data_IF_596842257026
#
_entry.id   IF_596842257026
#
_cell.length_a   1.000
_cell.length_b   1.000
_cell.length_c   1.000
_cell.angle_alpha   90.00
_cell.angle_beta   90.00
_cell.angle_gamma   90.00
#
_symmetry.space_group_name_H-M   'P 1'
#
loop_
_entity.id
_entity.type
_entity.pdbx_description
1 polymer ?
#
# COMPACT_ATOMS: atom_id res chain seq x y z
N UNK A 1 23.35 -6.67 -7.37
CA UNK A 1 21.95 -6.53 -6.91
C UNK A 1 21.62 -7.93 -6.31
N UNK A 2 21.00 -7.34 -4.68
CA UNK A 2 20.61 -8.48 -4.07
C UNK A 2 19.72 -8.48 -3.30
N UNK A 3 19.04 -9.33 -2.99
CA UNK A 3 17.45 -9.38 -2.20
C UNK A 3 17.83 -8.95 -0.64
N UNK A 4 17.36 -7.73 -0.24
CA UNK A 4 17.44 -7.64 1.58
C UNK A 4 15.68 -7.72 2.11
N UNK A 5 15.68 -7.55 3.38
CA UNK A 5 14.58 -7.47 4.10
C UNK A 5 14.29 -5.85 4.03
N UNK A 6 13.33 -5.59 3.61
CA UNK A 6 12.50 -4.13 4.03
C UNK A 6 12.88 -3.34 5.35
N UNK A 7 12.75 -4.48 6.45
CA UNK A 7 13.26 -4.17 7.82
C UNK A 7 14.76 -3.47 8.02
N UNK A 8 15.95 -4.06 7.34
CA UNK A 8 17.10 -3.57 6.97
C UNK A 8 17.04 -2.18 6.95
N UNK A 9 16.28 -1.70 6.19
CA UNK A 9 16.26 0.10 5.61
C UNK A 9 16.60 0.59 6.92
N UNK A 10 17.28 1.43 6.72
CA UNK A 10 17.43 2.60 8.23
C UNK A 10 16.50 3.55 8.45
N UNK A 11 16.35 4.16 9.64
CA UNK A 11 15.45 4.97 9.53
C UNK A 11 13.88 5.04 9.45
N UNK A 12 13.75 3.53 8.99
CA UNK A 12 12.33 3.27 8.76
C UNK A 12 11.78 1.95 9.81
N UNK A 13 10.91 2.07 10.38
CA UNK A 13 10.10 1.27 11.69
C UNK A 13 9.15 0.68 11.17
N UNK A 14 8.08 -0.44 10.47
CA UNK A 14 7.46 -0.55 10.12
C UNK A 14 6.17 -1.47 11.43
N UNK A 15 5.03 -1.27 11.59
CA UNK A 15 4.26 -1.66 12.72
C UNK A 15 2.95 -1.99 11.61
N UNK A 16 2.21 -3.05 12.39
CA UNK A 16 1.44 -3.46 11.92
C UNK A 16 -0.10 -4.03 13.17
N UNK A 17 -1.07 -3.55 12.87
CA UNK A 17 -2.06 -4.04 13.95
C UNK A 17 -3.59 -4.33 12.99
N UNK A 18 -4.63 -5.35 13.52
CA UNK A 18 -5.23 -5.75 12.82
C UNK A 18 -6.66 -6.36 13.85
N UNK A 19 -7.67 -6.37 13.05
CA UNK A 19 -8.92 -7.42 13.93
C UNK A 19 -9.17 -8.36 12.28
N UNK A 20 -8.73 -9.54 12.92
CA UNK A 20 -8.62 -10.60 12.07
C UNK A 20 -9.93 -11.15 11.84
N UNK A 21 -10.98 -11.22 12.75
CA UNK A 21 -12.21 -11.01 12.84
C UNK A 21 -13.46 -10.59 11.91
N UNK A 22 -12.84 -9.39 12.02
CA UNK A 22 -13.47 -8.20 11.43
C UNK A 22 -13.09 -7.98 9.82
N UNK A 23 -11.85 -8.16 9.35
CA UNK A 23 -11.06 -8.70 8.40
C UNK A 23 -11.05 -6.93 8.05
N UNK A 24 -10.10 -6.50 9.09
CA UNK A 24 -9.86 -4.69 8.44
C UNK A 24 -8.41 -4.99 9.36
N UNK A 25 -7.93 -3.53 9.28
CA UNK A 25 -6.38 -3.60 10.10
C UNK A 25 -5.85 -2.14 9.49
N UNK A 26 -3.92 -1.58 9.79
CA UNK A 26 -3.92 -0.54 9.23
C UNK A 26 -2.29 -1.20 9.67
N UNK A 27 -1.50 -0.46 8.78
CA UNK A 27 0.30 -0.53 8.80
C UNK A 27 0.65 0.90 8.78
N UNK A 28 1.70 0.83 9.72
CA UNK A 28 2.28 2.24 9.97
C UNK A 28 3.53 2.32 9.05
N UNK A 29 4.30 3.18 9.00
CA UNK A 29 5.58 3.61 8.79
C UNK A 29 5.83 4.77 9.48
N UNK A 30 6.83 4.65 10.48
CA UNK A 30 7.65 5.60 11.13
C UNK A 30 9.22 6.20 10.36
N UNK A 31 9.06 7.33 10.17
CA UNK A 31 10.19 7.65 9.58
C UNK A 31 10.85 8.30 10.28
N UNK A 32 11.62 7.98 11.49
CA UNK A 32 12.79 8.29 12.39
C UNK A 32 11.62 9.83 13.10
N UNK A 33 12.56 10.43 14.30
CA UNK A 33 12.58 11.26 15.29
C UNK A 33 12.72 12.59 14.47
N UNK A 34 13.17 13.09 13.29
CA UNK A 34 13.24 14.29 12.41
C UNK A 34 12.55 14.20 11.41
N UNK A 35 11.75 13.00 10.79
CA UNK A 35 10.79 12.62 10.30
C UNK A 35 11.53 12.45 8.90
N UNK A 36 10.91 12.08 7.55
CA UNK A 36 11.33 12.30 6.39
C UNK A 36 11.04 12.97 5.41
N UNK A 37 11.67 13.52 4.12
CA UNK A 37 11.11 13.93 2.96
C UNK A 37 10.23 12.34 2.37
N UNK A 38 8.96 13.49 1.57
CA UNK A 38 7.87 11.79 1.11
C UNK A 38 7.69 13.21 -0.32
N UNK A 39 7.11 12.37 -1.13
CA UNK A 39 6.39 12.57 -2.51
C UNK A 39 5.42 11.90 -2.52
N UNK A 40 3.99 12.14 -3.29
CA UNK A 40 2.89 11.45 -3.38
C UNK A 40 2.78 11.39 -4.83
N UNK A 41 2.07 10.62 -5.66
CA UNK A 41 1.27 10.72 -7.06
C UNK A 41 0.08 9.41 -6.95
N UNK A 42 -1.10 10.15 -6.90
CA UNK A 42 -2.13 9.12 -6.85
C UNK A 42 -2.86 9.49 -8.42
N UNK A 43 -3.18 8.03 -8.78
CA UNK A 43 -3.72 7.88 -10.42
C UNK A 43 -5.29 7.24 -10.22
N UNK A 44 -5.30 6.60 -9.27
CA UNK A 44 -7.11 6.03 -9.05
C UNK A 44 -7.56 7.40 -8.88
N UNK A 45 -9.14 7.18 -9.45
CA UNK A 45 -10.23 8.36 -9.50
C UNK A 45 -11.01 8.66 -8.24
N UNK A 46 -10.57 7.48 -7.30
CA UNK A 46 -11.39 7.90 -6.24
C UNK A 46 -10.63 7.01 -4.63
N UNK A 47 -9.67 8.38 -4.48
CA UNK A 47 -8.90 7.44 -3.23
C UNK A 47 -9.35 8.32 -2.08
N UNK A 48 -9.08 7.41 -1.00
CA UNK A 48 -9.31 7.70 0.19
C UNK A 48 -7.70 7.80 0.89
N UNK A 49 -7.99 9.47 1.47
CA UNK A 49 -6.79 10.09 1.80
C UNK A 49 -6.66 10.97 2.86
N UNK A 50 -5.34 11.31 3.61
CA UNK A 50 -5.40 12.72 4.71
C UNK A 50 -3.85 13.02 4.23
N UNK A 51 -3.96 14.74 4.77
CA UNK A 51 -2.75 14.99 4.56
C UNK A 51 -2.05 14.96 3.67
N UNK A 52 -2.91 14.66 2.25
CA UNK A 52 -1.65 14.31 0.70
C UNK A 52 -1.18 15.92 0.60
N UNK A 53 -2.32 16.95 0.86
CA UNK A 53 -1.59 17.81 0.10
C UNK A 53 -0.05 18.75 0.99
N UNK A 54 0.14 18.26 2.14
CA UNK A 54 1.22 18.59 2.94
C UNK A 54 2.67 17.97 1.81
N UNK A 55 2.45 16.95 0.72
CA UNK A 55 3.46 16.23 -0.39
C UNK A 55 3.48 17.00 -1.12
N UNK A 56 2.56 18.07 -1.70
CA UNK A 56 3.39 18.78 -3.12
C UNK A 56 4.31 19.53 -2.69
N UNK A 57 5.00 19.57 -3.87
CA UNK A 57 6.20 20.10 -3.62
C UNK A 57 6.21 21.96 -3.25
N UNK A 58 4.91 22.56 -3.50
CA UNK A 58 4.81 24.02 -3.15
C UNK A 58 4.41 23.89 -1.46
N UNK A 59 4.57 22.67 -0.99
CA UNK A 59 3.82 23.15 0.22
C UNK A 59 5.06 23.32 1.39
N UNK A 60 4.73 23.96 2.27
CA UNK A 60 5.77 24.75 3.53
C UNK A 60 6.58 23.40 3.93
N UNK A 61 5.54 22.07 4.30
CA UNK A 61 6.49 21.08 5.00
C UNK A 61 7.37 20.84 3.91
N UNK A 62 8.96 20.01 4.67
CA UNK A 62 10.01 19.60 4.25
C UNK A 62 9.74 18.15 4.23
N UNK A 63 8.92 18.03 5.72
CA UNK A 63 9.43 16.20 6.10
C UNK A 63 8.13 16.31 6.63
N UNK A 64 7.67 14.77 6.58
CA UNK A 64 6.51 13.98 7.47
C UNK A 64 7.01 12.94 8.16
N UNK A 65 6.26 12.94 9.38
CA UNK A 65 6.77 11.86 10.49
C UNK A 65 6.37 10.33 10.53
N UNK A 66 5.42 10.32 9.47
CA UNK A 66 4.58 8.68 9.41
C UNK A 66 3.79 8.91 8.20
N UNK A 67 3.75 7.41 7.67
CA UNK A 67 2.30 7.20 6.86
C UNK A 67 1.79 6.10 7.30
N UNK A 68 0.46 5.89 7.09
CA UNK A 68 -0.29 4.98 7.55
C UNK A 68 -1.15 4.54 6.25
N UNK A 69 -1.23 3.03 6.03
CA UNK A 69 -2.03 2.76 5.58
C UNK A 69 -3.13 1.98 5.83
N UNK A 70 -4.30 2.21 5.58
CA UNK A 70 -5.36 1.37 6.72
C UNK A 70 -6.50 0.71 5.40
N UNK A 71 -7.85 -0.19 6.30
CA UNK A 71 -8.51 -0.48 5.19
C UNK A 71 -9.85 0.49 6.09
N UNK A 72 -11.04 -0.08 5.61
CA UNK A 72 -12.17 0.92 6.39
C UNK A 72 -12.73 2.28 5.32
N UNK A 73 -11.95 2.10 4.11
CA UNK A 73 -12.45 3.06 3.39
C UNK A 73 -12.27 4.82 4.06
N UNK A 74 -12.82 5.59 3.60
CA UNK A 74 -12.80 6.71 4.20
C UNK A 74 -13.44 6.96 5.74
N UNK A 75 -13.40 6.03 6.52
CA UNK A 75 -14.06 5.85 7.26
C UNK A 75 -12.66 5.46 8.47
N UNK A 76 -11.89 4.70 7.53
CA UNK A 76 -10.91 4.45 8.40
C UNK A 76 -9.51 5.84 8.83
N UNK A 77 -9.80 6.89 7.87
CA UNK A 77 -8.93 7.67 7.88
C UNK A 77 -9.44 8.64 9.54
N UNK A 78 -9.91 8.23 9.99
CA UNK A 78 -9.72 8.77 11.39
C UNK A 78 -8.64 8.05 12.21
N UNK A 79 -8.02 6.75 11.81
CA UNK A 79 -6.93 6.10 12.75
C UNK A 79 -5.78 6.68 12.35
N UNK A 80 -5.37 8.02 11.92
CA UNK A 80 -4.31 9.03 12.11
C UNK A 80 -3.64 9.39 13.28
N UNK A 81 -5.19 9.77 13.98
CA UNK A 81 -4.91 10.53 15.39
C UNK A 81 -4.39 9.43 16.66
N UNK A 82 -4.58 8.32 16.22
CA UNK A 82 -3.39 7.44 17.46
C UNK A 82 -1.89 7.27 17.08
N UNK A 83 -1.73 7.17 15.73
CA UNK A 83 0.06 8.12 14.94
C UNK A 83 -0.01 9.24 15.80
N UNK A 84 -0.64 10.02 15.46
CA UNK A 84 -0.54 11.01 15.95
C UNK A 84 -0.11 11.63 17.81
N UNK A 85 -1.04 10.84 18.41
CA UNK A 85 -0.58 10.70 19.63
C UNK A 85 0.60 10.21 20.31
N UNK A 86 1.15 9.25 19.53
CA UNK A 86 1.77 8.03 19.44
C UNK A 86 3.40 9.16 19.64
N UNK A 87 3.39 9.74 18.30
CA UNK A 87 4.53 10.88 18.06
C UNK A 87 4.71 12.10 18.99
N UNK A 88 3.59 12.36 19.61
CA UNK A 88 3.72 13.74 20.49
C UNK A 88 3.99 13.31 21.47
N UNK A 89 3.69 12.35 22.36
CA UNK A 89 4.15 11.48 23.41
C UNK A 89 5.66 11.44 23.72
N UNK A 90 5.83 10.87 22.81
CA UNK A 90 7.85 11.21 22.05
C UNK A 90 8.01 12.44 21.97
N UNK A 91 7.52 13.39 22.14
CA UNK A 91 8.17 14.79 21.79
C UNK A 91 8.52 14.97 19.95
N UNK A 92 7.99 14.50 19.02
CA UNK A 92 8.01 14.05 17.71
C UNK A 92 7.16 14.74 16.57
N UNK A 93 7.10 15.78 15.89
CA UNK A 93 6.70 16.56 15.29
C UNK A 93 7.11 17.73 15.10
N UNK A 94 6.15 18.36 13.72
CA UNK A 94 6.86 19.95 13.66
C UNK A 94 6.87 20.79 15.00
N UNK A 95 7.89 21.35 15.20
CA UNK A 95 7.63 22.26 16.10
C UNK A 95 6.89 24.01 16.29
N UNK A 96 5.83 24.17 17.06
CA UNK A 96 4.82 25.05 16.97
C UNK A 96 5.22 26.20 18.14
N UNK A 97 6.26 26.10 19.13
CA UNK A 97 6.55 26.08 20.49
C UNK A 97 5.79 25.95 21.30
N UNK A 98 4.73 25.79 21.10
CA UNK A 98 3.89 25.30 22.57
C UNK A 98 3.32 23.53 22.87
N UNK A 99 3.82 23.02 21.08
CA UNK A 99 3.90 21.35 20.83
C UNK A 99 4.68 21.25 19.86
N UNK A 100 4.98 19.82 19.70
CA UNK A 100 5.32 19.54 18.65
C UNK A 100 3.97 18.69 17.68
N UNK A 101 3.34 18.82 16.54
CA UNK A 101 2.63 18.68 15.67
C UNK A 101 2.89 17.64 14.76
N UNK A 102 2.98 16.50 14.78
CA UNK A 102 3.12 15.17 14.22
C UNK A 102 2.76 15.34 12.79
N UNK A 103 3.23 15.68 11.86
CA UNK A 103 2.44 15.26 10.42
C UNK A 103 2.29 13.98 9.73
N UNK A 104 1.11 13.52 9.89
CA UNK A 104 0.97 12.19 9.54
C UNK A 104 0.19 11.91 8.40
N UNK A 105 0.79 11.31 7.27
CA UNK A 105 -0.45 11.39 6.37
C UNK A 105 -1.04 9.87 5.69
N UNK A 106 -1.71 9.98 5.34
CA UNK A 106 -2.93 8.37 5.29
C UNK A 106 -3.31 8.03 4.15
N UNK A 107 -3.14 6.97 3.78
CA UNK A 107 -4.50 6.19 2.31
C UNK A 107 -4.70 4.87 2.88
N UNK A 108 -6.47 4.97 2.68
CA UNK A 108 -6.90 3.63 2.90
C UNK A 108 -7.44 3.19 1.86
N UNK A 109 -7.63 1.88 1.61
CA UNK A 109 -8.37 0.79 1.00
C UNK A 109 -9.79 0.30 1.04
N UNK A 110 -10.13 0.56 0.30
CA UNK A 110 -11.77 -0.37 0.80
C UNK A 110 -11.93 -1.94 0.81
N UNK A 111 -11.97 -2.72 2.41
CA UNK A 111 -12.20 -3.60 2.62
C UNK A 111 -14.35 -3.85 3.02
N UNK A 112 -14.70 -2.89 3.56
CA UNK A 112 -15.82 -3.29 4.13
C UNK A 112 -17.01 -3.92 3.58
N UNK A 113 -16.72 -4.26 2.00
CA UNK A 113 -17.23 -6.15 1.98
C UNK A 113 -16.53 -7.55 2.16
N UNK A 114 -15.43 -7.23 3.41
CA UNK A 114 -15.15 -8.58 4.06
C UNK A 114 -15.05 -8.42 5.57
N UNK A 115 -15.88 -9.21 5.69
CA UNK A 115 -15.66 -9.57 7.84
C UNK A 115 -16.80 -8.54 7.82
N UNK A 116 -16.59 -7.39 8.69
CA UNK A 116 -17.88 -6.68 9.68
C UNK A 116 -17.57 -4.97 8.89
N UNK A 117 -17.99 -4.66 8.33
CA UNK A 117 -17.85 -3.58 7.82
C UNK A 117 -18.44 -2.40 8.64
N UNK A 118 -18.63 -2.49 10.14
CA UNK A 118 -18.68 -1.90 11.16
C UNK A 118 -17.40 -1.65 11.82
N UNK A 119 -16.72 -2.51 11.88
CA UNK A 119 -15.06 -2.19 12.37
C UNK A 119 -14.87 -1.91 11.30
N UNK A 120 -13.87 -0.49 11.86
CA UNK A 120 -12.83 0.20 11.21
C UNK A 120 -11.08 0.10 11.76
N UNK A 121 -9.90 0.32 11.39
CA UNK A 121 -9.01 0.93 11.69
C UNK A 121 -9.57 2.20 12.50
N UNK A 122 -9.25 2.74 14.01
CA UNK A 122 -8.99 3.64 14.40
C UNK A 122 -8.47 4.15 14.95
N UNK A 123 -7.96 4.85 15.83
CA UNK A 123 -7.32 5.34 16.60
C UNK A 123 -6.36 4.60 17.82
N UNK A 124 -7.26 3.99 18.21
CA UNK A 124 -6.45 2.64 19.32
C UNK A 124 -5.79 1.71 18.21
N UNK A 125 -6.41 1.57 16.97
CA UNK A 125 -5.76 0.45 15.98
C UNK A 125 -3.89 0.97 16.06
N UNK A 126 -4.38 2.07 15.46
CA UNK A 126 -3.43 2.90 15.00
C UNK A 126 -2.19 2.65 15.84
N UNK A 127 -2.34 3.49 17.34
CA UNK A 127 -1.91 3.54 17.89
C UNK A 127 -0.65 2.52 18.87
N UNK A 128 -2.01 1.52 18.74
CA UNK A 128 -1.06 -0.08 18.88
C UNK A 128 -0.21 -0.49 17.72
N UNK A 129 -0.38 -0.08 16.21
CA UNK A 129 0.51 -0.61 15.16
C UNK A 129 1.61 0.37 15.31
N UNK A 130 1.86 1.72 15.72
CA UNK A 130 2.99 2.30 16.51
C UNK A 130 3.99 1.41 17.70
N UNK A 131 3.25 1.38 18.49
CA UNK A 131 3.67 0.53 19.89
C UNK A 131 4.51 -0.97 18.79
N UNK A 132 4.17 -1.64 18.17
CA UNK A 132 4.14 -3.34 17.68
C UNK A 132 5.39 -2.64 16.79
N UNK A 133 5.64 -1.51 15.88
CA UNK A 133 6.74 -1.03 14.84
C UNK A 133 8.02 -1.16 15.99
N UNK A 134 7.85 -0.40 17.03
CA UNK A 134 9.37 -0.82 18.04
C UNK A 134 9.45 -2.66 18.06
N UNK A 135 8.73 -3.21 18.17
CA UNK A 135 9.31 -4.79 17.98
C UNK A 135 9.62 -5.38 16.98
N UNK A 136 9.30 -4.58 15.57
CA UNK A 136 9.36 -5.56 14.40
C UNK A 136 8.57 -6.22 14.01
N UNK A 137 7.41 -6.01 14.17
CA UNK A 137 6.40 -7.13 13.79
C UNK A 137 5.61 -7.29 12.08
N UNK A 138 6.32 -6.65 11.23
CA UNK A 138 5.95 -6.70 9.81
C UNK A 138 5.64 -8.16 9.13
N UNK A 139 4.81 -8.29 8.62
CA UNK A 139 4.65 -9.59 7.82
C UNK A 139 4.10 -9.16 6.59
N UNK A 140 4.31 -10.05 5.67
CA UNK A 140 3.44 -9.93 4.31
C UNK A 140 2.60 -11.05 4.40
N UNK A 141 1.17 -10.61 4.21
CA UNK A 141 0.00 -11.81 3.31
C UNK A 141 -1.18 -10.77 4.36
N UNK A 142 -2.18 -11.50 5.25
CA UNK A 142 -3.57 -11.13 5.93
C UNK A 142 -2.71 -9.88 7.01
N UNK A 143 -2.17 -9.50 7.12
CA UNK A 143 -1.73 -8.71 8.18
C UNK A 143 -1.81 -6.65 7.52
N UNK A 144 -2.10 -6.31 9.03
CA UNK A 144 -2.32 -4.83 9.28
C UNK A 144 -3.14 -4.54 7.72
N UNK A 145 -2.71 -3.54 6.94
CA UNK A 145 -3.35 -2.88 5.98
C UNK A 145 -3.67 -4.19 4.98
N UNK A 146 -3.59 -5.10 4.89
CA UNK A 146 -3.51 -6.32 3.90
C UNK A 146 -4.59 -7.50 4.46
N UNK A 147 -4.79 -7.12 5.57
CA UNK A 147 -6.38 -8.12 6.17
C UNK A 147 -7.56 -8.38 5.40
N UNK A 148 -8.16 -7.66 4.89
CA UNK A 148 -9.51 -7.47 3.70
C UNK A 148 -8.92 -7.41 2.72
N UNK A 149 -7.78 -7.17 2.08
CA UNK A 149 -7.80 -7.50 0.58
C UNK A 149 -7.80 -8.10 -0.09
N UNK A 150 -8.56 -8.02 -1.20
CA UNK A 150 -9.00 -8.77 -2.47
C UNK A 150 -8.74 -8.30 -3.69
N UNK A 151 -8.38 -8.96 -4.73
CA UNK A 151 -8.29 -8.86 -6.26
C UNK A 151 -9.36 -9.64 -7.38
N UNK A 152 -9.32 -9.09 -8.41
CA UNK A 152 -10.17 -9.99 -9.41
C UNK A 152 -11.95 -9.19 -9.27
N UNK A 153 -12.04 -8.24 -9.04
CA UNK A 153 -13.54 -8.08 -8.33
C UNK A 153 -14.35 -7.14 -9.62
N UNK A 154 -14.12 -7.71 -10.29
CA UNK A 154 -14.87 -7.02 -11.59
C UNK A 154 -16.19 -7.74 -11.88
N UNK A 155 -16.24 -8.96 -11.39
CA UNK A 155 -18.08 -9.47 -11.37
C UNK A 155 -18.32 -9.57 -10.38
N UNK A 156 -18.06 -8.77 -8.97
CA UNK A 156 -18.14 -8.97 -7.31
C UNK A 156 -17.55 -9.96 -6.63
N UNK A 157 -17.84 -10.29 -5.33
CA UNK A 157 -17.02 -10.46 -4.25
C UNK A 157 -16.71 -11.98 -4.47
N UNK A 158 -18.51 -12.56 -4.81
CA UNK A 158 -18.28 -13.81 -5.02
C UNK A 158 -17.08 -14.56 -6.39
N UNK A 159 -16.44 -13.97 -7.03
CA UNK A 159 -15.46 -14.35 -8.21
C UNK A 159 -13.95 -13.92 -7.28
N UNK A 160 -13.70 -13.36 -6.59
CA UNK A 160 -12.88 -12.68 -5.78
C UNK A 160 -11.93 -13.75 -5.40
N UNK A 161 -9.85 -13.15 -4.89
CA UNK A 161 -9.43 -14.22 -4.83
C UNK A 161 -8.92 -12.83 -2.99
N UNK A 162 -8.17 -13.89 -1.98
CA UNK A 162 -7.71 -13.40 -1.13
C UNK A 162 -6.67 -12.64 -1.60
N UNK A 163 -5.78 -11.50 -1.37
CA UNK A 163 -4.46 -11.23 -1.10
C UNK A 163 -3.92 -10.39 0.02
N UNK A 164 -3.18 -9.47 -0.23
CA UNK A 164 -3.13 -9.11 1.49
C UNK A 164 -1.66 -7.66 0.97
N UNK A 165 -0.80 -7.65 2.23
CA UNK A 165 0.35 -6.49 1.81
C UNK A 165 1.55 -7.74 2.00
N UNK A 166 2.52 -6.88 1.05
CA UNK A 166 3.78 -7.44 0.50
C UNK A 166 4.56 -6.47 0.52
N UNK A 167 6.18 -7.07 0.27
CA UNK A 167 7.00 -6.16 0.57
C UNK A 167 8.54 -6.87 -0.38
N UNK A 168 9.18 -6.12 -1.01
CA UNK A 168 10.22 -6.54 -1.49
C UNK A 168 11.04 -5.43 -1.84
N UNK A 169 12.84 -5.61 -1.21
CA UNK A 169 13.50 -4.42 -0.97
C UNK A 169 14.76 -5.47 -1.76
N UNK A 170 15.85 -4.46 -2.46
CA UNK A 170 16.91 -4.67 -2.68
C UNK A 170 18.31 -3.94 -2.86
N UNK A 171 19.54 -4.25 -2.37
CA UNK A 171 20.47 -3.50 -2.16
C UNK A 171 21.56 -3.93 -3.59
N UNK A 172 22.17 -2.37 -4.64
CA UNK A 172 23.03 -2.48 -6.02
C UNK A 172 23.78 -1.70 -5.51
N UNK A 173 25.16 -2.14 -5.00
CA UNK A 173 26.33 -0.93 -4.24
C UNK A 173 26.14 -0.77 -3.07
N UNK A 174 25.96 0.83 -2.58
CA UNK A 174 25.26 1.40 -1.49
C UNK A 174 23.70 2.34 -1.40
N UNK A 175 23.62 1.47 -2.66
CA UNK A 175 22.19 2.26 -2.84
C UNK A 175 20.64 0.71 -2.41
N UNK A 176 19.79 1.34 -1.23
CA UNK A 176 18.80 0.64 -1.34
C UNK A 176 17.53 1.04 -1.92
N UNK A 177 17.09 0.22 -2.39
CA UNK A 177 15.40 0.30 -2.76
C UNK A 177 14.45 -0.39 -2.56
N UNK A 178 13.53 -0.51 -1.91
CA UNK A 178 11.74 -1.18 -0.74
C UNK A 178 10.97 -0.64 -1.38
N UNK A 179 9.98 -1.72 -1.45
CA UNK A 179 8.46 -1.33 -1.26
C UNK A 179 7.64 -1.97 -0.69
N UNK A 180 6.81 -1.70 0.10
CA UNK A 180 5.28 -2.05 0.57
C UNK A 180 4.32 -1.90 0.45
N UNK A 181 3.27 -3.10 -0.02
CA UNK A 181 1.91 -2.35 -0.93
C UNK A 181 0.71 -3.42 -0.38
N UNK A 182 -0.15 -2.69 0.06
CA UNK A 182 -1.78 -3.39 0.46
C UNK A 182 -2.27 -3.63 -1.23
N UNK A 183 -2.64 -4.68 -1.73
CA UNK A 183 -2.80 -4.77 -3.01
C UNK A 183 -4.93 -5.48 -3.23
N UNK A 184 -5.45 -4.09 -3.00
CA UNK A 184 -6.69 -4.38 -3.10
C UNK A 184 -7.58 -3.97 -4.52
N UNK A 185 -6.75 -4.99 -5.49
CA UNK A 185 -6.90 -4.37 -7.02
C UNK A 185 -8.72 -4.90 -7.56
N UNK A 186 -9.05 -3.98 -8.51
CA UNK A 186 -9.90 -4.35 -9.23
C UNK A 186 -9.95 -5.26 -10.54
N UNK A 187 -8.41 -5.26 -10.49
CA UNK A 187 -7.84 -6.34 -11.92
C UNK A 187 -7.58 -7.43 -11.65
N UNK A 188 -6.30 -7.88 -12.34
CA UNK A 188 -5.74 -9.03 -11.98
C UNK A 188 -4.41 -9.11 -11.73
N UNK A 189 -3.69 -9.55 -10.95
CA UNK A 189 -2.14 -9.89 -10.41
C UNK A 189 -1.40 -11.10 -11.58
N UNK A 190 -0.58 -10.50 -11.84
CA UNK A 190 0.57 -11.09 -13.31
C UNK A 190 1.59 -11.09 -12.46
N UNK A 191 2.85 -12.02 -12.72
CA UNK A 191 3.54 -11.90 -12.71
C UNK A 191 4.80 -11.38 -13.66
N UNK A 192 4.86 -10.51 -13.54
CA UNK A 192 5.51 -9.42 -14.28
C UNK A 192 6.98 -9.85 -15.35
N UNK A 193 7.23 -11.11 -14.51
CA UNK A 193 8.51 -11.27 -15.60
C UNK A 193 8.01 -12.90 -16.70
N UNK A 194 7.27 -13.18 -16.32
CA UNK A 194 6.58 -14.44 -16.91
C UNK A 194 5.36 -13.89 -17.91
N UNK A 195 4.52 -12.83 -16.94
CA UNK A 195 3.00 -12.74 -17.82
C UNK A 195 2.17 -13.93 -17.39
N UNK A 196 2.32 -14.80 -16.54
CA UNK A 196 1.36 -15.62 -16.03
C UNK A 196 0.67 -14.70 -15.12
N UNK A 197 -0.49 -15.25 -14.78
CA UNK A 197 -1.99 -14.75 -13.73
C UNK A 197 -1.34 -15.61 -12.22
N UNK A 198 -1.37 -14.55 -11.43
CA UNK A 198 -0.89 -15.27 -10.38
C UNK A 198 -2.15 -15.16 -9.11
N UNK A 199 -3.12 -14.03 -9.34
CA UNK A 199 -4.42 -14.02 -8.59
C UNK A 199 -5.10 -13.07 -9.26
N UNK A 200 -6.56 -13.43 -9.15
CA UNK A 200 -7.27 -12.12 -9.88
C UNK A 200 -9.15 -13.09 -10.36
N UNK A 201 -9.61 -12.65 -11.04
CA UNK A 201 -11.05 -12.96 -11.45
C UNK A 201 -11.17 -14.62 -11.44
N UNK A 202 -11.98 -15.09 -10.87
CA UNK A 202 -12.42 -16.45 -11.21
C UNK A 202 -13.57 -16.84 -11.59
N UNK A 203 -13.80 -17.93 -12.11
CA UNK A 203 -15.29 -18.23 -12.97
C UNK A 203 -16.02 -18.68 -11.55
N UNK A 204 -17.67 -19.04 -11.94
CA UNK A 204 -18.40 -20.16 -10.87
C UNK A 204 -17.81 -21.12 -10.50
N UNK A 205 -17.03 -21.90 -10.56
CA UNK A 205 -16.39 -22.63 -10.50
C UNK A 205 -15.54 -22.11 -9.43
N UNK A 206 -15.18 -21.04 -8.88
CA UNK A 206 -14.18 -21.27 -7.80
C UNK A 206 -12.57 -21.20 -8.32
N UNK A 207 -12.10 -21.36 -9.34
CA UNK A 207 -10.92 -22.53 -9.59
C UNK A 207 -10.75 -21.72 -10.76
N UNK A 208 -11.37 -21.72 -11.98
CA UNK A 208 -10.61 -21.21 -13.49
C UNK A 208 -10.50 -19.84 -13.06
N UNK A 209 -9.12 -19.37 -13.58
CA UNK A 209 -9.30 -18.11 -13.87
C UNK A 209 -10.23 -17.20 -15.42
N UNK A 210 -10.72 -16.07 -14.98
CA UNK A 210 -11.03 -15.10 -15.95
C UNK A 210 -10.05 -14.36 -16.52
N UNK A 211 -10.01 -13.83 -17.32
CA UNK A 211 -9.47 -12.36 -17.83
C UNK A 211 -10.17 -11.14 -17.71
N UNK A 212 -9.42 -10.08 -16.73
CA UNK A 212 -10.25 -9.22 -16.35
C UNK A 212 -10.63 -7.69 -17.14
N UNK A 213 -9.56 -8.21 -18.27
CA UNK A 213 -10.02 -7.25 -19.51
C UNK A 213 -10.93 -7.55 -20.48
N UNK A 214 -10.61 -8.76 -20.58
CA UNK A 214 -11.35 -9.81 -21.78
C UNK A 214 -13.16 -9.28 -20.72
N UNK A 215 -13.23 -8.96 -19.91
CA UNK A 215 -14.50 -9.08 -18.89
C UNK A 215 -15.36 -7.92 -19.38
N UNK A 216 -14.17 -6.89 -18.94
CA UNK A 216 -14.62 -5.65 -19.19
C UNK A 216 -14.63 -4.95 -20.63
N UNK A 217 -14.13 -5.40 -21.44
CA UNK A 217 -14.30 -5.51 -23.12
C UNK A 217 -15.61 -6.13 -23.39
N UNK A 218 -15.88 -7.15 -23.25
CA UNK A 218 -17.73 -7.99 -23.49
C UNK A 218 -18.51 -7.23 -22.07
N UNK A 219 -18.02 -6.50 -21.53
CA UNK A 219 -19.59 -5.59 -20.90
C UNK A 219 -19.42 -4.13 -21.38
N UNK A 220 -19.35 -3.77 -22.42
CA UNK A 220 -19.32 -2.75 -23.54
C UNK A 220 -20.63 -1.89 -23.65
N UNK A 221 -21.45 -2.77 -23.20
CA UNK A 221 -23.09 -2.23 -23.74
C UNK A 221 -23.63 -2.72 -22.43
N UNK A 222 -23.19 -3.18 -21.43
CA UNK A 222 -23.81 -3.24 -19.80
C UNK A 222 -23.91 -1.59 -19.33
N UNK A 223 -24.66 -1.13 -19.30
CA UNK A 223 -25.26 0.26 -18.69
C UNK A 223 -25.12 -0.39 -16.65
N UNK A 224 -23.98 -1.18 -16.68
CA UNK A 224 -24.37 -2.12 -15.19
C UNK A 224 -23.06 -0.79 -14.06
N UNK A 225 -23.55 -0.75 -13.08
CA UNK A 225 -22.84 -0.07 -11.91
C UNK A 225 -21.90 -1.24 -11.30
N UNK A 226 -20.40 -0.32 -11.86
CA UNK A 226 -18.95 -0.88 -11.98
C UNK A 226 -19.04 -0.85 -10.17
N UNK A 227 -18.61 -1.84 -9.94
CA UNK A 227 -17.79 -2.59 -8.59
C UNK A 227 -16.94 -1.80 -7.94
N UNK A 228 -17.97 -0.22 -6.76
CA UNK A 228 -17.16 0.34 -6.16
C UNK A 228 -16.27 -0.21 -4.88
N UNK A 229 -14.84 0.37 -4.59
CA UNK A 229 -14.05 -0.41 -3.34
C UNK A 229 -12.60 -1.16 -3.97
N UNK A 230 -12.10 -0.34 -5.06
CA UNK A 230 -10.90 -0.92 -4.95
C UNK A 230 -9.36 -0.21 -5.11
N UNK A 231 -8.32 -0.57 -4.62
CA UNK A 231 -7.48 0.41 -4.04
C UNK A 231 -6.24 -0.29 -3.90
N UNK A 232 -5.19 0.60 -4.74
CA UNK A 232 -3.77 -0.49 -4.06
C UNK A 232 -3.29 0.86 -3.65
N UNK A 233 -2.58 0.45 -2.67
CA UNK A 233 -1.78 2.10 -1.91
C UNK A 233 -0.59 1.06 -1.04
N UNK A 234 0.18 1.87 -1.36
CA UNK A 234 1.36 1.57 -1.19
C UNK A 234 3.02 2.50 -0.97
N UNK A 235 4.10 2.25 -0.73
CA UNK A 235 5.17 3.06 -0.29
C UNK A 235 6.09 2.32 -1.00
N UNK A 236 7.39 3.05 -1.23
CA UNK A 236 8.83 2.83 -1.88
C UNK A 236 9.36 3.66 -1.22
N UNK A 237 10.50 3.64 -0.49
CA UNK A 237 11.66 3.53 0.56
C UNK A 237 12.93 3.68 -0.42
N UNK A 238 13.72 4.83 0.09
CA UNK A 238 15.28 4.58 -0.67
C UNK A 238 15.88 5.17 0.40
N UNK A 239 17.03 4.79 0.73
CA UNK A 239 18.31 5.73 1.47
C UNK A 239 19.28 6.57 0.72
N UNK A 240 18.97 6.61 -0.39
CA UNK A 240 19.13 8.07 -1.68
C UNK A 240 18.68 9.37 -1.06
N UNK A 241 19.66 10.38 -1.09
CA UNK A 241 18.49 11.88 -0.98
C UNK A 241 17.75 12.84 -1.78
N UNK A 242 16.68 12.81 -1.56
CA UNK A 242 16.03 13.43 -2.46
C UNK A 242 15.39 14.60 -1.70
N UNK A 243 14.32 15.63 -2.63
CA UNK A 243 13.68 16.49 -2.11
C UNK A 243 12.17 16.57 -2.42
N UNK A 244 11.30 16.53 -1.78
CA UNK A 244 9.59 16.39 -2.35
C UNK A 244 9.45 16.53 -3.99
N UNK A 245 10.24 17.12 -4.58
CA UNK A 245 9.83 17.39 -6.24
C UNK A 245 10.39 15.94 -7.29
N UNK A 246 11.54 15.37 -6.55
CA UNK A 246 12.58 14.01 -7.15
C UNK A 246 11.53 12.85 -6.59
N UNK A 247 10.91 13.40 -5.81
CA UNK A 247 10.20 11.80 -4.58
C UNK A 247 8.49 11.91 -5.44
N UNK A 248 8.18 13.06 -5.28
CA UNK A 248 6.61 13.18 -6.37
C UNK A 248 6.97 12.40 -7.85
N UNK A 249 8.36 12.76 -8.62
CA UNK A 249 8.44 11.93 -9.70
C UNK A 249 8.88 10.54 -9.34
N UNK A 250 9.07 10.69 -8.59
CA UNK A 250 9.86 8.93 -8.25
C UNK A 250 8.70 8.17 -8.01
N UNK A 251 7.55 8.74 -7.32
CA UNK A 251 6.23 7.91 -7.16
C UNK A 251 5.49 7.77 -8.15
N UNK A 252 5.59 8.94 -8.78
CA UNK A 252 4.99 8.85 -10.63
C UNK A 252 5.72 8.02 -11.21
N UNK A 253 6.98 7.23 -11.47
CA UNK A 253 7.70 6.18 -11.87
C UNK A 253 7.58 4.45 -11.28
N UNK A 254 7.53 4.57 -10.05
CA UNK A 254 6.84 3.87 -9.28
C UNK A 254 5.29 3.53 -9.69
N UNK A 255 4.47 3.66 -9.98
CA UNK A 255 3.02 3.21 -10.72
C UNK A 255 3.39 2.47 -12.07
N UNK A 256 4.58 2.17 -12.99
CA UNK A 256 4.96 1.26 -13.86
C UNK A 256 4.83 0.24 -13.33
N UNK A 257 5.60 -0.34 -11.94
CA UNK A 257 5.06 -1.08 -11.02
C UNK A 257 3.78 -1.94 -11.51
N UNK A 258 2.85 -0.71 -10.44
CA UNK A 258 1.61 -1.63 -10.83
C UNK A 258 1.13 -1.89 -12.32
N UNK A 259 1.25 -0.90 -12.94
CA UNK A 259 1.10 -1.30 -14.41
C UNK A 259 1.79 -2.52 -15.15
N UNK A 260 2.79 -3.14 -14.16
CA UNK A 260 3.64 -4.07 -14.90
C UNK A 260 2.87 -5.31 -14.22
N UNK A 261 2.03 -5.04 -13.28
CA UNK A 261 1.81 -6.49 -11.96
C UNK A 261 -0.20 -6.11 -12.33
N UNK A 262 -0.61 -5.37 -12.10
CA UNK A 262 -2.28 -5.53 -12.48
C UNK A 262 -3.04 -4.95 -13.73
N UNK A 263 -4.06 -5.83 -14.11
CA UNK A 263 -4.68 -5.54 -15.05
C UNK A 263 -6.00 -5.41 -14.58
N UNK A 264 -7.14 -4.63 -15.07
CA UNK A 264 -6.85 -3.69 -15.44
C UNK A 264 -6.18 -2.75 -14.06
N UNK A 265 -6.37 -1.53 -14.21
CA UNK A 265 -5.09 -0.35 -13.02
C UNK A 265 -5.24 0.78 -12.88
N UNK A 266 -5.31 1.70 -12.15
CA UNK A 266 -6.00 3.30 -12.33
C UNK A 266 -7.05 3.53 -12.99
N UNK A 267 -7.60 2.56 -12.54
CA UNK A 267 -9.55 2.90 -12.82
C UNK A 267 -10.29 4.20 -12.41
N UNK A 268 -11.47 4.75 -12.59
CA UNK A 268 -12.19 5.53 -11.74
C UNK A 268 -12.66 5.15 -10.81
N UNK A 269 -12.66 4.23 -10.61
CA UNK A 269 -12.70 3.48 -9.03
C UNK A 269 -11.99 3.47 -8.38
N UNK A 270 -10.60 2.70 -8.07
CA UNK A 270 -9.36 2.82 -7.65
C UNK A 270 -9.18 3.78 -6.57
N UNK A 271 -8.30 4.03 -5.66
CA UNK A 271 -7.73 4.44 -4.59
C UNK A 271 -6.39 4.84 -5.06
N UNK A 272 -5.70 4.38 -6.07
CA UNK A 272 -4.53 3.95 -6.24
C UNK A 272 -3.36 4.97 -6.03
N UNK A 273 -2.43 5.01 -4.95
CA UNK A 273 -1.71 6.31 -4.35
C UNK A 273 -0.41 5.04 -4.12
N UNK A 274 0.78 6.20 -4.38
CA UNK A 274 2.30 5.87 -3.86
C UNK A 274 2.97 6.82 -3.35
N UNK A 275 3.39 6.48 -2.08
CA UNK A 275 4.08 7.13 -1.37
C UNK A 275 5.63 7.12 -1.61
N UNK A 276 6.60 8.32 -1.79
CA UNK A 276 8.33 7.74 -2.23
C UNK A 276 8.78 8.35 -1.31
N UNK A 277 9.76 8.03 -0.77
CA UNK A 277 9.92 8.08 0.48
C UNK A 277 11.68 8.25 0.56
N UNK A 278 12.03 9.12 1.50
CA UNK A 278 14.18 9.58 1.27
C UNK A 278 14.75 9.67 3.13
N UNK A 279 15.39 7.98 3.25
CA UNK A 279 15.31 8.29 4.49
C UNK A 279 16.62 8.42 5.24
N UNK A 280 17.65 8.72 4.03
CA UNK A 280 19.21 8.77 4.04
C UNK A 280 19.80 9.92 3.00
N UNK A 281 20.97 9.98 3.22
CA UNK A 281 21.83 10.76 2.76
C UNK A 281 22.77 10.45 1.41
N UNK A 282 22.38 9.32 0.88
CA UNK A 282 23.50 8.62 -0.45
C UNK A 282 23.01 9.44 -1.85
N UNK A 283 23.88 10.06 -2.46
CA UNK A 283 24.05 10.67 -4.00
C UNK A 283 23.48 9.47 -4.33
N UNK A 284 22.35 9.86 -5.07
CA UNK A 284 22.16 9.19 -6.33
C UNK A 284 21.07 10.08 -7.30
N UNK A 285 21.04 8.63 -8.76
CA UNK A 285 20.46 9.41 -10.03
C UNK A 285 18.98 8.86 -9.81
N UNK A 286 18.26 10.51 -9.93
CA UNK A 286 16.81 9.82 -9.79
C UNK A 286 16.23 8.69 -10.46
N UNK A 287 16.81 8.50 -12.12
CA UNK A 287 15.71 7.71 -13.01
C UNK A 287 16.44 6.50 -13.06
N UNK A 288 17.67 6.20 -11.85
CA UNK A 288 18.18 4.89 -11.88
C UNK A 288 17.17 4.69 -10.35
N UNK A 289 16.81 5.43 -9.35
CA UNK A 289 16.12 4.61 -8.25
C UNK A 289 14.56 4.68 -8.61
N UNK A 290 14.01 5.55 -9.74
CA UNK A 290 12.47 5.16 -9.92
C UNK A 290 12.12 4.02 -11.14
N UNK A 291 13.21 4.02 -11.83
CA UNK A 291 13.17 2.75 -12.91
C UNK A 291 13.53 1.40 -11.94
N UNK A 292 14.54 1.27 -10.23
CA UNK A 292 14.43 0.01 -9.74
C UNK A 292 13.32 0.19 -8.37
N UNK A 293 12.32 1.61 -8.44
CA UNK A 293 11.39 1.46 -7.41
C UNK A 293 10.22 0.84 -8.33
N UNK A 294 9.85 1.04 -9.45
CA UNK A 294 9.09 0.53 -10.34
C UNK A 294 9.03 -1.27 -10.17
N UNK A 295 10.18 -1.57 -10.34
CA UNK A 295 10.76 -3.37 -10.36
C UNK A 295 10.14 -3.62 -8.79
N UNK A 296 10.94 -3.10 -8.21
CA UNK A 296 10.85 -3.66 -6.55
C UNK A 296 9.53 -3.58 -6.28
N UNK A 297 8.96 -2.40 -6.89
CA UNK A 297 7.26 -2.79 -6.42
C UNK A 297 6.43 -3.34 -6.98
N UNK A 298 6.52 -3.70 -8.38
CA UNK A 298 6.09 -4.55 -9.09
C UNK A 298 6.47 -6.51 -8.23
N UNK A 299 7.50 -6.52 -7.82
CA UNK A 299 7.70 -7.55 -6.89
C UNK A 299 6.82 -7.61 -5.79
N UNK A 300 6.85 -6.45 -4.78
CA UNK A 300 6.27 -6.80 -3.49
C UNK A 300 4.49 -6.75 -4.19
N UNK A 301 3.64 -6.72 -4.56
CA UNK A 301 2.30 -6.85 -5.94
C UNK A 301 2.58 -8.36 -5.55
N UNK A 302 3.39 -9.23 -5.82
CA UNK A 302 3.58 -10.24 -6.60
C UNK A 302 3.45 -11.30 -5.03
N UNK A 303 4.54 -10.67 -4.31
CA UNK A 303 4.79 -11.04 -2.90
C UNK A 303 3.09 -11.28 -2.21
N UNK A 304 2.54 -10.27 -2.12
CA UNK A 304 1.51 -9.75 -1.11
C UNK A 304 0.16 -10.89 -1.50
N UNK A 305 0.50 -11.19 -2.76
CA UNK A 305 -0.82 -12.56 -3.13
C UNK A 305 -0.10 -13.73 -2.80
N UNK A 306 1.23 -14.00 -3.05
CA UNK A 306 2.12 -14.97 -2.85
C UNK A 306 2.17 -15.46 -1.37
N UNK A 307 1.82 -14.38 -0.19
CA UNK A 307 1.89 -14.66 1.04
C UNK A 307 0.80 -14.43 1.41
N UNK A 308 -0.45 -13.94 0.71
CA UNK A 308 -1.76 -14.16 1.66
C UNK A 308 -2.29 -15.93 2.12
N UNK A 309 -3.45 -16.13 3.03
CA UNK A 309 -3.94 -17.10 3.12
C UNK A 309 -5.75 -17.30 3.01
N UNK A 310 -6.09 -18.15 2.47
CA UNK A 310 -7.39 -18.00 2.49
C UNK A 310 -8.02 -17.63 3.45
N UNK A 311 -8.98 -16.83 2.88
CA UNK A 311 -10.12 -16.03 4.44
C UNK A 311 -11.16 -15.83 4.20
N UNK A 312 -11.96 -15.23 4.86
CA UNK A 312 -13.24 -14.92 4.67
C UNK A 312 -14.57 -15.40 3.33
N UNK A 313 -14.08 -16.51 3.03
CA UNK A 313 -14.40 -16.87 1.97
C UNK A 313 -13.84 -16.75 0.91
N UNK A 314 -12.87 -16.32 0.77
CA UNK A 314 -11.86 -16.08 -0.85
C UNK A 314 -10.64 -16.87 -0.53
N UNK A 315 -10.83 -17.51 -1.53
CA UNK A 315 -9.53 -18.68 -2.03
C UNK A 315 -7.76 -17.76 -2.00
N UNK A 316 -6.96 -18.38 -1.58
CA UNK A 316 -5.32 -17.63 -1.82
C UNK A 316 -4.65 -18.33 -2.80
N UNK A 317 -3.94 -17.41 -3.57
CA UNK A 317 -3.47 -18.17 -4.86
C UNK A 317 -2.51 -19.05 -4.60
N UNK A 318 -2.05 -19.22 -3.27
CA UNK A 318 -1.16 -21.22 -3.20
C UNK A 318 -2.10 -21.98 -2.53
N UNK A 319 -3.52 -21.96 -2.39
CA UNK A 319 -4.43 -22.90 -2.70
C UNK A 319 -5.33 -23.00 -3.54
N UNK A 320 -5.41 -22.44 -4.88
CA UNK A 320 -5.42 -22.85 -5.98
C UNK A 320 -4.28 -23.85 -7.17
N UNK A 321 -4.70 -25.43 -7.19
CA UNK A 321 -3.86 -25.90 -7.39
C UNK A 321 -4.01 -25.45 -9.57
N UNK A 322 -2.30 -25.36 -9.38
CA UNK A 322 -2.48 -24.96 -11.08
C UNK A 322 -2.24 -26.33 -11.63
#
# INVERSE_FOLDING_TARGET
>A
MHEISITELQNLKIGQAENAQAGTGCTVFLLGENGAPVGLDVRGGGPASRESELLKPTAAAQVIHAILLGGGSAFGLDAAGGVMRYLEERGIGFDVGVTKVPLVCQSDLFDLTVGDAHTRPDAAMAYQACVNAETGNYRDGNYGAGTGATVGKLMGMPHCMKSGIGSYAVQVGPLQVGAVVAVNALGDIYDWRTGRKAAGLLADDGKTFLDSEDVILQQLDAAGEKFVGNTTIGAVFTNAKFDKAHLCKIAAMTHDGYARAIRPVHTANDGDSIYAVSLGDLAADQDVVGALAARVMAEAILCAVQAADSAYGFPAAKDLKR
#
